data_IF_659896702347
#
_entry.id   IF_659896702347
#
_cell.length_a   1.000
_cell.length_b   1.000
_cell.length_c   1.000
_cell.angle_alpha   90.00
_cell.angle_beta   90.00
_cell.angle_gamma   90.00
#
_symmetry.space_group_name_H-M   'P 1'
#
loop_
_entity.id
_entity.type
_entity.pdbx_description
1 polymer ?
#
# COMPACT_ATOMS: atom_id res chain seq x y z
N UNK A 1 1.05 -8.01 15.99
CA UNK A 1 2.13 -7.65 14.74
C UNK A 1 1.95 -8.97 13.83
N UNK A 2 1.84 -9.01 12.90
CA UNK A 2 1.43 -9.85 12.02
C UNK A 2 3.06 -10.47 11.67
N UNK A 3 3.31 -11.71 11.90
CA UNK A 3 4.20 -12.88 11.39
C UNK A 3 4.83 -12.45 9.61
N UNK A 4 6.11 -11.97 9.74
CA UNK A 4 6.83 -11.49 8.29
C UNK A 4 6.49 -13.17 7.48
N UNK A 5 6.83 -14.06 7.76
CA UNK A 5 6.84 -15.25 6.90
C UNK A 5 5.51 -15.44 6.22
N UNK A 6 4.50 -14.99 6.78
CA UNK A 6 3.37 -14.88 5.69
C UNK A 6 3.45 -13.60 5.06
N UNK A 7 3.61 -12.38 4.87
CA UNK A 7 4.13 -11.59 4.20
C UNK A 7 4.83 -12.07 2.73
N UNK A 8 6.50 -12.99 2.82
CA UNK A 8 7.21 -13.17 2.07
C UNK A 8 6.85 -14.67 1.57
N UNK A 9 5.82 -14.94 1.86
CA UNK A 9 4.98 -16.26 1.50
C UNK A 9 3.73 -15.87 0.32
N UNK A 10 3.23 -14.14 0.62
CA UNK A 10 2.16 -13.83 -0.48
C UNK A 10 3.29 -12.49 -1.69
N UNK A 11 4.20 -12.69 -1.46
CA UNK A 11 5.17 -11.93 -2.50
C UNK A 11 4.84 -12.84 -3.90
N UNK A 12 4.97 -12.02 -4.96
CA UNK A 12 4.98 -12.34 -6.47
C UNK A 12 5.73 -11.32 -6.80
N UNK A 13 7.06 -12.26 -7.25
CA UNK A 13 7.80 -11.15 -8.13
C UNK A 13 7.77 -10.81 -9.51
N UNK A 14 7.92 -9.59 -10.00
CA UNK A 14 7.48 -9.50 -11.29
C UNK A 14 8.13 -8.33 -11.71
N UNK A 15 8.85 -8.40 -13.01
CA UNK A 15 9.75 -7.57 -13.88
C UNK A 15 8.89 -6.49 -15.35
N UNK A 16 7.54 -6.39 -15.22
CA UNK A 16 6.81 -6.10 -16.21
C UNK A 16 7.25 -4.60 -16.30
N UNK A 17 7.42 -3.97 -17.87
CA UNK A 17 7.68 -2.41 -17.81
C UNK A 17 6.00 -1.51 -17.84
N UNK A 18 5.48 -2.63 -17.77
CA UNK A 18 3.55 -1.91 -17.19
C UNK A 18 3.10 -3.15 -16.92
N UNK A 19 2.43 -2.72 -15.82
CA UNK A 19 1.51 -3.77 -14.83
C UNK A 19 -0.12 -3.35 -14.09
N UNK A 20 -0.92 -3.42 -14.39
CA UNK A 20 -2.28 -3.25 -14.08
C UNK A 20 -2.62 -4.12 -12.96
N UNK A 21 -2.82 -3.62 -11.82
CA UNK A 21 -3.31 -4.59 -10.26
C UNK A 21 -4.71 -3.77 -10.14
N UNK A 22 -5.43 -4.83 -9.89
CA UNK A 22 -6.98 -4.94 -9.93
C UNK A 22 -7.61 -5.33 -8.81
N UNK A 23 -8.49 -4.62 -7.72
CA UNK A 23 -9.14 -5.34 -6.82
C UNK A 23 -9.66 -6.82 -7.22
N UNK A 24 -9.45 -7.85 -6.67
CA UNK A 24 -10.12 -9.06 -6.86
C UNK A 24 -11.42 -9.49 -6.67
N UNK A 25 -12.32 -8.22 -5.65
CA UNK A 25 -13.34 -8.47 -5.40
C UNK A 25 -14.02 -7.94 -6.51
N UNK A 26 -13.88 -6.96 -7.28
CA UNK A 26 -14.54 -6.46 -8.39
C UNK A 26 -15.19 -5.25 -7.89
N UNK A 27 -15.56 -4.90 -6.59
CA UNK A 27 -16.09 -4.54 -6.01
C UNK A 27 -15.64 -2.77 -6.27
N UNK A 28 -14.49 -2.21 -6.52
CA UNK A 28 -13.90 -1.03 -7.26
C UNK A 28 -13.63 -1.22 -8.71
N UNK A 29 -14.48 -0.41 -9.51
CA UNK A 29 -13.64 -0.04 -10.71
C UNK A 29 -11.98 0.67 -10.51
N UNK A 30 -11.34 0.79 -9.35
CA UNK A 30 -9.75 1.67 -9.42
C UNK A 30 -9.19 0.31 -9.87
N UNK A 31 -7.79 1.20 -10.26
CA UNK A 31 -6.93 0.25 -10.62
C UNK A 31 -5.60 1.14 -10.60
N UNK A 32 -4.82 0.00 -10.01
CA UNK A 32 -3.42 0.61 -9.80
C UNK A 32 -2.44 0.45 -11.38
N UNK A 33 -1.56 1.30 -11.76
CA UNK A 33 -0.69 0.95 -12.72
C UNK A 33 0.95 1.23 -12.31
N UNK A 34 1.19 0.02 -12.52
CA UNK A 34 3.00 0.24 -11.95
C UNK A 34 3.17 0.66 -13.88
N UNK A 35 4.45 2.00 -13.88
CA UNK A 35 4.87 2.37 -14.77
C UNK A 35 6.28 2.02 -14.31
N UNK A 36 7.05 0.94 -14.94
CA UNK A 36 8.45 0.74 -14.89
C UNK A 36 8.97 0.29 -15.91
N UNK A 37 8.79 1.47 -17.09
CA UNK A 37 9.30 1.60 -18.10
C UNK A 37 11.01 2.09 -18.37
N UNK A 38 11.42 2.94 -17.23
CA UNK A 38 12.31 3.54 -17.77
C UNK A 38 13.63 2.55 -16.74
N UNK A 39 13.44 1.66 -16.02
CA UNK A 39 14.48 1.63 -15.33
C UNK A 39 13.73 -0.66 -15.29
N UNK A 40 13.37 -1.12 -15.79
CA UNK A 40 13.23 -2.41 -15.70
C UNK A 40 13.33 -3.36 -13.96
N UNK A 41 12.75 -2.39 -13.12
CA UNK A 41 13.53 -2.86 -11.66
C UNK A 41 12.51 -4.34 -11.44
N UNK A 42 12.91 -5.28 -10.64
CA UNK A 42 12.41 -6.17 -10.10
C UNK A 42 11.55 -5.50 -8.76
N UNK A 43 10.33 -5.84 -8.83
CA UNK A 43 9.32 -5.59 -7.57
C UNK A 43 8.68 -6.91 -7.22
N UNK A 44 7.99 -6.93 -5.99
CA UNK A 44 7.04 -7.85 -5.35
C UNK A 44 6.01 -6.99 -5.18
N UNK A 45 5.13 -7.77 -6.14
CA UNK A 45 3.14 -7.58 -5.32
C UNK A 45 3.27 -8.64 -4.47
N UNK A 46 2.65 -7.85 -3.15
CA UNK A 46 2.30 -8.47 -2.16
C UNK A 46 0.57 -8.41 -2.04
N UNK A 47 -0.22 -9.44 -1.72
CA UNK A 47 -1.30 -9.11 -1.62
C UNK A 47 -1.84 -9.60 -0.14
N UNK A 48 -2.11 -8.13 0.51
CA UNK A 48 -2.46 -8.14 1.94
C UNK A 48 -3.69 -8.79 2.60
N UNK A 49 -5.27 -8.09 1.84
CA UNK A 49 -6.34 -8.68 2.29
C UNK A 49 -6.82 -10.03 2.17
N UNK A 50 -6.15 -10.46 0.72
CA UNK A 50 -6.95 -12.09 0.73
C UNK A 50 -5.10 -13.13 1.05
N UNK A 51 -4.52 -13.03 1.18
CA UNK A 51 -3.59 -13.74 1.59
C UNK A 51 -2.66 -13.54 2.92
N UNK A 52 -1.77 -12.27 2.82
CA UNK A 52 -1.52 -11.82 4.36
C UNK A 52 -2.08 -12.10 5.44
N UNK A 53 -3.52 -12.01 5.23
CA UNK A 53 -4.91 -11.88 6.25
C UNK A 53 -5.99 -12.69 6.03
N UNK A 54 -5.98 -13.76 4.80
CA UNK A 54 -6.64 -13.81 4.61
C UNK A 54 -7.91 -14.94 5.82
N UNK A 55 -6.79 -15.51 6.86
CA UNK A 55 -7.71 -15.83 8.25
C UNK A 55 -7.70 -15.38 9.08
N UNK A 56 -7.00 -14.40 9.36
CA UNK A 56 -7.36 -13.35 10.19
C UNK A 56 -8.48 -12.01 10.71
N UNK A 57 -9.06 -12.82 11.19
CA UNK A 57 -10.29 -11.60 12.23
C UNK A 57 -9.96 -10.41 12.27
N UNK A 58 -9.98 -9.41 11.91
CA UNK A 58 -9.25 -8.18 12.50
C UNK A 58 -10.75 -7.11 12.09
N UNK A 59 -10.66 -6.23 13.76
CA UNK A 59 -11.83 -5.49 13.47
C UNK A 59 -11.88 -4.07 12.55
N UNK A 60 -10.60 -4.07 11.81
CA UNK A 60 -10.19 -3.36 10.89
C UNK A 60 -9.32 -3.77 9.57
N UNK A 61 -10.74 -3.81 8.67
CA UNK A 61 -9.91 -3.91 7.14
C UNK A 61 -8.38 -3.65 6.86
N UNK A 62 -7.37 -4.24 6.38
CA UNK A 62 -6.24 -4.40 5.78
C UNK A 62 -6.22 -3.53 4.06
N UNK A 63 -5.30 -3.15 3.58
CA UNK A 63 -5.69 -2.96 2.34
C UNK A 63 -5.41 -4.02 1.47
N UNK A 64 -5.76 -3.44 0.29
CA UNK A 64 -5.43 -4.56 -1.00
C UNK A 64 -4.33 -4.99 -0.99
N UNK A 65 -3.55 -4.57 -1.27
CA UNK A 65 -2.00 -4.80 -2.00
C UNK A 65 -0.93 -3.75 -1.81
N UNK A 66 0.53 -4.98 -2.05
CA UNK A 66 1.73 -3.71 -1.69
C UNK A 66 2.48 -4.39 -2.51
N UNK A 67 3.25 -3.05 -3.01
CA UNK A 67 4.56 -3.17 -4.23
C UNK A 67 6.01 -2.80 -3.31
N UNK A 68 6.62 -3.78 -3.35
CA UNK A 68 7.45 -3.92 -2.64
C UNK A 68 9.02 -4.00 -3.71
N UNK A 69 9.85 -3.08 -3.96
CA UNK A 69 11.02 -2.67 -4.27
C UNK A 69 12.58 -2.94 -3.44
N UNK A 70 13.69 -2.96 -4.37
CA UNK A 70 14.64 -2.79 -2.86
C UNK A 70 14.43 -1.94 -1.93
N UNK A 71 14.03 -0.75 -2.22
CA UNK A 71 14.65 0.73 -1.45
C UNK A 71 12.63 1.25 -0.20
N UNK A 72 12.01 0.91 -1.36
CA UNK A 72 10.41 1.21 -0.93
C UNK A 72 9.90 -0.02 -0.99
N UNK A 73 8.69 0.23 0.05
CA UNK A 73 7.00 0.17 -0.20
C UNK A 73 6.09 0.67 -0.28
N UNK A 74 5.23 0.57 -1.02
CA UNK A 74 4.28 0.87 -1.74
C UNK A 74 2.96 0.18 -0.98
N UNK A 75 1.96 0.83 0.17
CA UNK A 75 0.92 0.11 0.26
C UNK A 75 -0.27 0.70 0.05
N UNK A 76 -1.28 -0.38 -0.55
CA UNK A 76 -2.00 0.17 -1.87
C UNK A 76 -3.74 -0.26 -1.76
N UNK A 77 -4.33 1.03 -1.66
CA UNK A 77 -6.05 0.32 -1.42
C UNK A 77 -6.18 1.38 -2.94
N UNK A 78 -7.14 0.17 -3.59
CA UNK A 78 -8.40 0.42 -3.97
C UNK A 78 -9.41 0.81 -3.70
N UNK A 79 -9.85 1.88 -3.64
CA UNK A 79 -11.13 2.33 -3.54
C UNK A 79 -12.29 2.89 -4.06
N UNK A 80 -13.96 2.31 -4.28
CA UNK A 80 -15.08 2.93 -5.07
C UNK A 80 -15.37 3.99 -4.51
N UNK A 81 -15.56 4.25 -3.13
CA UNK A 81 -16.62 5.08 -2.89
C UNK A 81 -16.66 5.26 -1.48
N UNK A 82 -15.21 5.46 -0.71
CA UNK A 82 -14.87 5.62 0.92
C UNK A 82 -13.30 5.60 1.32
N UNK A 83 -13.34 7.18 0.94
CA UNK A 83 -11.64 7.26 1.12
C UNK A 83 -11.10 7.55 2.34
N UNK A 84 -12.32 7.52 3.21
CA UNK A 84 -11.66 7.40 5.16
C UNK A 84 -11.43 5.82 5.34
N UNK A 85 -12.37 5.69 4.89
CA UNK A 85 -12.40 3.79 5.38
C UNK A 85 -10.79 2.89 4.72
N UNK A 86 -10.57 3.75 3.18
CA UNK A 86 -9.57 3.32 2.78
C UNK A 86 -7.98 3.82 3.81
N UNK A 87 -7.80 5.22 4.08
CA UNK A 87 -6.88 6.29 4.57
C UNK A 87 -6.96 4.60 6.12
N UNK A 88 -7.66 4.49 6.62
CA UNK A 88 -8.07 3.59 8.01
C UNK A 88 -7.19 2.16 7.59
N UNK A 89 -7.45 1.73 6.32
CA UNK A 89 -7.06 0.51 6.03
C UNK A 89 -5.80 0.38 5.71
N UNK A 90 -5.21 1.78 4.82
CA UNK A 90 -3.75 1.76 4.65
C UNK A 90 -2.82 1.52 5.93
N UNK A 91 -3.33 2.95 7.00
CA UNK A 91 -3.16 2.96 8.44
C UNK A 91 -2.82 1.78 9.12
N UNK A 92 -4.02 0.65 9.10
CA UNK A 92 -4.13 -0.47 10.19
C UNK A 92 -2.72 -1.87 9.27
N UNK A 93 -2.66 -1.62 7.84
CA UNK A 93 -1.76 -2.39 7.65
C UNK A 93 -0.15 -2.09 7.32
N UNK A 94 -0.07 -0.69 7.42
CA UNK A 94 1.57 -0.25 7.86
C UNK A 94 1.17 -0.18 9.21
N UNK A 95 0.71 -0.12 10.15
CA UNK A 95 0.92 -0.61 11.83
C UNK A 95 1.32 -2.11 11.90
N UNK A 96 0.48 -2.80 11.40
CA UNK A 96 0.49 -4.11 11.12
C UNK A 96 1.59 -4.92 11.18
N UNK A 97 2.30 -4.21 9.86
CA UNK A 97 3.53 -5.02 8.90
C UNK A 97 5.10 -4.04 8.85
N UNK A 98 4.50 -2.76 9.32
CA UNK A 98 6.13 -1.97 9.21
C UNK A 98 7.68 -2.70 9.58
N UNK A 99 7.39 -3.47 10.33
CA UNK A 99 8.07 -4.20 11.24
C UNK A 99 9.23 -5.46 10.40
N UNK A 100 8.35 -5.92 9.57
CA UNK A 100 8.82 -6.95 8.45
C UNK A 100 9.46 -5.98 7.37
N UNK A 101 9.23 -4.84 7.05
CA UNK A 101 10.16 -4.39 5.76
C UNK A 101 11.28 -3.62 6.47
N UNK A 102 12.12 -3.90 7.53
CA UNK A 102 13.26 -3.54 7.91
C UNK A 102 14.44 -4.56 7.44
N UNK A 103 15.09 -4.20 6.26
CA UNK A 103 15.80 -4.75 5.79
C UNK A 103 17.21 -4.66 6.75
N UNK A 104 18.49 -5.66 6.87
CA UNK A 104 19.62 -5.81 7.56
C UNK A 104 20.89 -4.55 6.72
N UNK A 105 21.16 -3.31 7.03
CA UNK A 105 22.12 -2.72 6.12
C UNK A 105 23.71 -3.38 6.05
N UNK A 106 24.26 -3.37 5.46
CA UNK A 106 25.91 -3.67 4.54
C UNK A 106 26.77 -3.35 6.54
N UNK A 107 26.19 -2.46 6.86
CA UNK A 107 26.69 -2.34 8.58
C UNK A 107 26.15 -3.08 9.46
N UNK A 108 25.77 -4.37 9.13
CA UNK A 108 24.75 -4.93 10.26
C UNK A 108 23.62 -4.45 10.89
N UNK A 109 23.26 -2.86 10.42
CA UNK A 109 22.29 -2.00 11.42
C UNK A 109 21.21 -2.38 10.57
N UNK A 110 19.97 -2.06 11.19
CA UNK A 110 18.80 -2.39 10.42
C UNK A 110 18.62 -1.20 9.63
N UNK A 111 18.55 -1.12 8.40
CA UNK A 111 17.74 -0.19 7.36
C UNK A 111 16.58 -0.26 6.97
N UNK A 112 15.62 0.65 7.54
CA UNK A 112 14.37 0.70 7.28
C UNK A 112 13.87 0.96 5.76
N UNK A 113 12.75 0.36 5.00
CA UNK A 113 12.50 0.82 3.48
C UNK A 113 11.66 1.94 3.96
N UNK A 114 11.95 2.79 2.64
CA UNK A 114 11.11 3.94 2.82
C UNK A 114 9.50 3.30 2.49
N UNK A 115 8.65 3.51 3.18
CA UNK A 115 7.72 3.64 3.66
C UNK A 115 6.05 4.57 3.27
N UNK A 116 5.65 3.74 1.76
CA UNK A 116 4.44 5.02 1.27
C UNK A 116 2.87 4.80 1.20
N UNK A 117 2.14 5.09 1.27
CA UNK A 117 0.58 4.91 1.06
C UNK A 117 -0.17 5.31 -0.53
N UNK A 118 -1.07 4.71 -0.93
CA UNK A 118 -1.44 4.70 -2.01
C UNK A 118 -3.05 4.83 -1.92
N UNK A 119 -3.57 5.53 -2.07
CA UNK A 119 -4.86 5.06 -1.99
C UNK A 119 -5.59 5.58 -3.23
N UNK A 120 -5.98 4.84 -3.98
CA UNK A 120 -6.49 4.94 -5.63
C UNK A 120 -8.16 5.01 -5.29
N UNK A 121 -8.47 6.25 -5.92
CA UNK A 121 -9.78 6.00 -5.38
C UNK A 121 -10.47 6.76 -7.10
N UNK A 122 -11.66 5.86 -7.25
CA UNK A 122 -12.94 6.15 -8.17
C UNK A 122 -13.10 7.35 -8.95
N UNK A 123 -12.83 7.85 -9.90
CA UNK A 123 -13.54 9.17 -10.60
C UNK A 123 -14.50 9.75 -10.34
N UNK A 124 -15.88 8.84 -9.53
CA UNK A 124 -16.81 9.01 -8.99
C UNK A 124 -16.85 9.96 -7.40
N UNK A 125 -15.76 9.94 -6.84
CA UNK A 125 -15.73 10.71 -5.23
C UNK A 125 -14.32 11.55 -6.01
N UNK A 126 -14.65 12.82 -5.72
CA UNK A 126 -13.20 13.37 -5.50
C UNK A 126 -13.04 13.46 -3.59
N UNK A 127 -11.77 13.23 -3.98
CA UNK A 127 -10.90 13.31 -1.95
C UNK A 127 -11.80 14.48 -1.43
N UNK A 128 -12.50 14.26 -0.54
CA UNK A 128 -13.43 15.75 0.46
C UNK A 128 -13.29 15.25 2.03
N UNK A 129 -13.18 16.48 2.80
CA UNK A 129 -13.47 15.63 4.13
C UNK A 129 -12.75 14.99 4.49
N UNK A 130 -11.42 14.22 4.00
CA UNK A 130 -10.75 13.11 4.58
C UNK A 130 -10.14 13.52 6.05
N UNK A 131 -10.42 12.08 6.87
CA UNK A 131 -10.24 12.47 8.37
C UNK A 131 -8.80 12.70 8.43
N UNK A 132 -8.46 13.73 9.20
CA UNK A 132 -7.26 14.62 9.56
C UNK A 132 -6.46 13.35 10.46
N UNK A 133 -7.47 13.38 10.81
CA UNK A 133 -6.20 12.25 12.38
C UNK A 133 -5.44 11.13 12.13
N UNK A 134 -6.66 10.36 10.78
CA UNK A 134 -5.75 9.21 10.32
C UNK A 134 -4.81 9.73 9.18
N UNK A 135 -4.95 11.05 8.79
CA UNK A 135 -3.83 11.66 7.85
C UNK A 135 -2.42 11.93 8.36
N UNK A 136 -2.68 12.78 9.36
CA UNK A 136 -1.74 12.83 10.22
C UNK A 136 -0.85 11.98 10.94
N UNK A 137 -1.38 10.64 11.11
CA UNK A 137 -1.08 8.86 11.93
C UNK A 137 -0.06 9.16 10.98
N UNK A 138 -0.80 8.66 9.33
CA UNK A 138 0.11 8.25 8.03
C UNK A 138 1.15 9.09 7.64
N UNK A 139 1.60 10.03 8.03
CA UNK A 139 1.81 11.14 7.45
C UNK A 139 3.23 10.76 8.53
N UNK A 140 3.08 10.82 9.80
CA UNK A 140 4.02 10.55 10.86
C UNK A 140 4.84 9.26 11.11
N UNK A 141 3.82 8.28 10.21
CA UNK A 141 4.30 7.12 10.13
C UNK A 141 5.67 6.42 9.00
N UNK A 142 4.98 7.43 7.55
CA UNK A 142 5.33 7.56 6.58
C UNK A 142 6.37 8.13 6.71
N UNK A 143 6.65 9.31 7.00
CA UNK A 143 7.38 10.65 7.11
C UNK A 143 6.95 11.45 5.83
N UNK A 144 6.15 11.72 4.67
CA UNK A 144 5.38 12.17 3.77
C UNK A 144 4.23 12.83 4.30
N UNK A 145 4.15 14.00 3.54
CA UNK A 145 3.10 14.41 3.46
C UNK A 145 1.72 14.48 2.34
N UNK A 146 0.84 14.79 3.06
CA UNK A 146 -0.19 14.11 2.02
C UNK A 146 -0.40 14.85 0.68
N UNK A 147 -0.45 13.82 -0.72
CA UNK A 147 -0.74 15.09 -2.01
C UNK A 147 -2.20 14.04 -2.62
N UNK A 148 -2.51 15.09 -3.15
CA UNK A 148 -3.89 14.89 -3.58
C UNK A 148 -3.78 14.99 -5.36
N UNK A 149 -3.95 13.84 -5.81
CA UNK A 149 -3.39 14.25 -7.49
C UNK A 149 -4.93 14.12 -7.97
N UNK A 150 -5.48 15.34 -8.40
CA UNK A 150 -6.91 15.27 -8.51
C UNK A 150 -7.15 14.70 -10.19
N UNK A 151 -6.01 14.22 -11.07
CA UNK A 151 -6.40 14.13 -12.59
C UNK A 151 -7.02 12.40 -12.23
N UNK A 152 -5.98 12.05 -11.28
CA UNK A 152 -6.24 10.26 -11.32
C UNK A 152 -7.06 10.09 -10.28
N UNK A 153 -7.29 10.98 -9.11
CA UNK A 153 -7.91 11.26 -7.99
C UNK A 153 -7.46 9.89 -7.34
N UNK A 154 -5.11 10.42 -6.91
CA UNK A 154 -4.66 9.93 -6.02
C UNK A 154 -4.57 10.54 -4.90
N UNK A 155 -4.28 9.73 -3.29
CA UNK A 155 -3.96 10.60 -2.38
C UNK A 155 -2.25 9.41 -1.81
N UNK A 156 -1.27 10.29 -2.05
CA UNK A 156 0.49 9.60 -1.59
C UNK A 156 0.44 10.18 -0.64
N UNK A 157 1.07 9.26 0.47
CA UNK A 157 1.00 9.16 1.40
C UNK A 157 2.70 8.78 1.78
#
# INVERSE_FOLDING_TARGET
MIDCRLIEGCKELRKKKKDTLKDKKAESDSVCLIDNSSNEIDYNVIEFENCVFKDIQSEYEKCDLGVETENDVFFIELKGSNNNKGLKQILATVESTKHCFKKIGQNKKPVQKRMNGILIVSKKEVPKNLDKITLRKLTNLLGVEPIIEQRTYTIKL
#
